data_IF_215116071059
#
_entry.id   IF_215116071059
#
_cell.length_a   1.000
_cell.length_b   1.000
_cell.length_c   1.000
_cell.angle_alpha   90.00
_cell.angle_beta   90.00
_cell.angle_gamma   90.00
#
_symmetry.space_group_name_H-M   'P 1'
#
loop_
_entity.id
_entity.type
_entity.pdbx_description
1 polymer ?
#
# COMPACT_ATOMS: atom_id res chain seq x y z
N UNK A 1 57.46 40.80 55.81
CA UNK A 1 56.17 40.24 56.55
C UNK A 1 56.76 38.61 56.51
N UNK A 2 57.30 38.49 57.76
CA UNK A 2 56.12 38.00 59.06
C UNK A 2 55.52 36.33 58.64
N UNK A 3 56.21 35.35 58.95
CA UNK A 3 56.23 34.56 60.06
C UNK A 3 54.53 33.72 60.16
N UNK A 4 54.80 32.34 60.42
CA UNK A 4 54.91 31.62 61.16
C UNK A 4 55.25 30.04 60.98
N UNK A 5 56.28 29.17 61.16
CA UNK A 5 56.34 28.60 62.49
C UNK A 5 55.54 27.68 63.10
N UNK A 6 55.55 26.01 63.03
CA UNK A 6 55.99 25.43 63.95
C UNK A 6 55.46 25.43 64.99
N UNK A 7 54.42 24.38 65.91
CA UNK A 7 55.55 23.38 66.43
C UNK A 7 54.34 22.15 66.83
N UNK A 8 54.72 21.19 66.73
CA UNK A 8 54.09 19.71 67.27
C UNK A 8 53.36 19.35 68.44
N UNK A 9 52.88 18.77 68.91
CA UNK A 9 52.35 17.99 69.85
C UNK A 9 51.52 16.61 69.76
N UNK A 10 52.01 15.28 70.54
CA UNK A 10 52.13 14.40 70.51
C UNK A 10 50.66 13.53 71.13
N UNK A 11 50.34 12.33 70.77
CA UNK A 11 49.12 11.86 70.88
C UNK A 11 48.48 11.43 72.46
N UNK A 12 47.34 11.13 72.56
CA UNK A 12 47.12 9.68 73.00
C UNK A 12 45.62 8.79 72.27
N UNK A 13 45.83 7.41 72.12
CA UNK A 13 44.52 6.51 72.01
C UNK A 13 44.10 6.17 73.64
N UNK A 14 43.05 5.58 73.55
CA UNK A 14 41.97 4.84 73.30
C UNK A 14 40.78 5.46 74.06
N UNK A 15 39.17 5.27 73.40
CA UNK A 15 38.82 3.82 73.87
C UNK A 15 37.19 3.43 72.70
N UNK A 16 37.09 2.35 72.77
CA UNK A 16 36.00 2.23 71.99
C UNK A 16 34.88 2.01 72.81
N UNK A 17 33.78 3.36 72.11
CA UNK A 17 32.42 3.21 72.53
C UNK A 17 31.11 2.96 71.44
N UNK A 18 30.40 2.11 71.46
CA UNK A 18 29.46 1.47 70.43
C UNK A 18 28.56 1.95 71.05
N UNK A 19 28.06 3.21 69.84
CA UNK A 19 26.82 3.28 70.00
C UNK A 19 25.67 2.69 68.93
N UNK A 20 24.88 1.73 69.46
CA UNK A 20 23.43 0.99 69.11
C UNK A 20 22.51 2.18 69.12
N UNK A 21 22.14 2.58 67.74
CA UNK A 21 20.97 2.89 67.21
C UNK A 21 20.02 2.33 66.88
N UNK A 22 18.67 1.98 67.85
CA UNK A 22 17.52 1.48 67.62
C UNK A 22 16.93 2.06 66.56
N UNK A 23 16.33 2.30 65.48
CA UNK A 23 15.52 2.93 64.42
C UNK A 23 13.84 2.49 65.34
N UNK A 24 13.28 3.61 66.16
CA UNK A 24 11.82 3.41 65.61
C UNK A 24 10.68 3.17 64.71
N UNK A 25 10.00 2.49 64.77
CA UNK A 25 9.20 2.04 63.88
C UNK A 25 8.62 3.38 62.79
N UNK A 26 8.96 3.95 61.80
CA UNK A 26 8.34 4.63 61.02
C UNK A 26 7.10 3.91 60.02
N UNK A 27 5.44 4.18 60.55
CA UNK A 27 4.55 4.07 59.86
C UNK A 27 4.67 4.97 58.36
N UNK A 28 4.87 4.57 57.60
CA UNK A 28 4.51 4.95 55.80
C UNK A 28 3.41 4.52 55.76
N UNK A 29 2.26 5.38 55.85
CA UNK A 29 1.12 5.58 55.77
C UNK A 29 0.81 5.03 53.80
N UNK A 30 0.71 4.15 53.39
CA UNK A 30 0.60 3.55 51.88
C UNK A 30 -0.38 4.23 51.49
N UNK A 31 -0.87 5.64 51.28
CA UNK A 31 -2.23 5.82 50.91
C UNK A 31 -2.72 6.51 49.61
N UNK A 32 -2.23 6.16 48.75
CA UNK A 32 -2.94 6.63 47.17
C UNK A 32 -2.24 6.64 46.05
N UNK A 33 -2.44 4.86 45.57
CA UNK A 33 -2.24 4.56 44.16
C UNK A 33 -2.72 2.94 44.17
N UNK A 34 -4.35 3.65 44.01
CA UNK A 34 -5.16 2.83 43.79
C UNK A 34 -6.58 3.40 42.66
N UNK A 35 -6.49 4.47 42.51
CA UNK A 35 -7.75 5.39 41.19
C UNK A 35 -7.37 5.67 40.32
N UNK A 36 -5.42 5.55 39.54
CA UNK A 36 -5.06 5.99 38.82
C UNK A 36 -5.21 4.73 37.57
N UNK A 37 -5.39 3.70 37.52
CA UNK A 37 -5.69 2.55 37.08
C UNK A 37 -6.81 2.42 36.12
N UNK A 38 -8.05 2.33 36.51
CA UNK A 38 -9.00 1.94 35.48
C UNK A 38 -8.91 3.05 34.29
N UNK A 39 -9.15 4.62 34.00
CA UNK A 39 -8.97 5.24 33.16
C UNK A 39 -8.00 5.05 32.29
N UNK A 40 -6.62 4.85 32.99
CA UNK A 40 -5.14 4.59 31.96
C UNK A 40 -5.34 2.90 31.21
N UNK A 41 -5.49 2.19 31.97
CA UNK A 41 -6.08 0.95 31.29
C UNK A 41 -7.16 1.19 29.85
N UNK A 42 -8.25 1.89 30.15
CA UNK A 42 -9.29 1.93 29.23
C UNK A 42 -8.88 2.67 28.03
N UNK A 43 -8.00 3.69 28.27
CA UNK A 43 -7.11 4.42 26.79
C UNK A 43 -6.57 3.74 26.15
N UNK A 44 -4.88 2.98 27.18
CA UNK A 44 -4.74 1.98 26.43
C UNK A 44 -4.91 0.83 25.31
N UNK A 45 -6.48 0.39 26.06
CA UNK A 45 -7.16 -0.70 25.58
C UNK A 45 -7.56 0.31 24.17
N UNK A 46 -8.16 1.25 24.48
CA UNK A 46 -8.74 2.09 23.04
C UNK A 46 -7.66 2.41 21.70
N UNK A 47 -6.26 2.56 22.10
CA UNK A 47 -5.46 3.05 21.99
C UNK A 47 -4.85 1.32 20.50
N UNK A 48 -5.32 0.26 21.21
CA UNK A 48 -4.81 -0.53 20.77
C UNK A 48 -5.02 -1.36 19.71
N UNK A 49 -7.02 -1.05 20.20
CA UNK A 49 -8.23 -1.33 19.01
C UNK A 49 -7.72 -0.62 17.73
N UNK A 50 -7.55 0.55 18.44
CA UNK A 50 -7.11 1.61 16.72
C UNK A 50 -6.31 1.19 16.20
N UNK A 51 -4.99 0.86 16.54
CA UNK A 51 -3.84 0.47 16.01
C UNK A 51 -4.23 -0.84 15.15
N UNK A 52 -5.10 -1.96 16.17
CA UNK A 52 -5.51 -2.90 15.56
C UNK A 52 -6.48 -2.85 14.05
N UNK A 53 -7.25 -1.78 14.27
CA UNK A 53 -8.37 -1.35 13.06
C UNK A 53 -7.29 -0.73 11.89
N UNK A 54 -6.47 -0.04 12.12
CA UNK A 54 -5.32 0.84 11.07
C UNK A 54 -4.74 -0.11 10.64
N UNK A 55 -4.04 -1.30 11.06
CA UNK A 55 -3.46 -2.30 10.93
C UNK A 55 -4.16 -3.31 9.68
N UNK A 56 -5.29 -3.72 9.77
CA UNK A 56 -6.45 -3.90 9.30
C UNK A 56 -6.54 -3.03 8.10
N UNK A 57 -6.86 -1.95 8.07
CA UNK A 57 -7.30 -1.02 6.80
C UNK A 57 -5.75 -0.84 6.21
N UNK A 58 -4.89 -0.88 6.08
CA UNK A 58 -3.40 -0.81 5.66
C UNK A 58 -3.14 -1.72 4.88
N UNK A 59 -3.49 -3.12 5.52
CA UNK A 59 -3.27 -4.23 5.13
C UNK A 59 -4.79 -4.82 3.95
N UNK A 60 -5.85 -3.93 3.75
CA UNK A 60 -7.00 -4.19 2.72
C UNK A 60 -6.42 -3.27 1.87
N UNK A 61 -5.99 -1.91 1.90
CA UNK A 61 -5.37 -0.96 0.75
C UNK A 61 -4.52 -2.04 -0.29
N UNK A 62 -3.38 -2.41 0.49
CA UNK A 62 -2.66 -3.12 -0.21
C UNK A 62 -2.77 -4.00 -0.88
N UNK A 63 -3.67 -4.87 -0.74
CA UNK A 63 -4.89 -5.81 -1.52
C UNK A 63 -5.41 -5.12 -2.82
N UNK A 64 -5.79 -4.44 -2.21
CA UNK A 64 -6.73 -3.88 -3.13
C UNK A 64 -6.33 -2.69 -4.36
N UNK A 65 -4.40 -2.27 -3.86
CA UNK A 65 -3.39 -1.83 -4.55
C UNK A 65 -3.12 -2.83 -5.71
N UNK A 66 -3.14 -4.22 -5.08
CA UNK A 66 -2.46 -5.72 -5.85
C UNK A 66 -3.86 -5.66 -6.98
N UNK A 67 -4.85 -5.94 -7.01
CA UNK A 67 -5.74 -5.98 -7.38
C UNK A 67 -6.27 -5.07 -8.72
N UNK A 68 -5.81 -3.67 -8.22
CA UNK A 68 -5.78 -2.35 -9.46
C UNK A 68 -4.64 -3.19 -10.19
N UNK A 69 -3.21 -3.27 -10.15
CA UNK A 69 -2.53 -3.73 -10.91
C UNK A 69 -2.23 -5.04 -11.71
N UNK A 70 -2.99 -5.96 -10.88
CA UNK A 70 -3.25 -7.15 -11.92
C UNK A 70 -4.77 -6.78 -12.90
N UNK A 71 -5.34 -6.08 -12.71
CA UNK A 71 -6.23 -6.20 -13.78
C UNK A 71 -5.55 -5.03 -14.50
N UNK A 72 -4.95 -4.01 -14.36
CA UNK A 72 -3.74 -3.12 -15.69
C UNK A 72 -3.29 -4.75 -16.42
N UNK A 73 -1.94 -5.23 -16.08
CA UNK A 73 -1.62 -6.02 -16.41
C UNK A 73 -2.21 -7.55 -17.39
N UNK A 74 -3.56 -7.94 -16.60
CA UNK A 74 -4.62 -8.76 -17.44
C UNK A 74 -4.57 -8.10 -18.64
N UNK A 75 -5.16 -6.77 -18.53
CA UNK A 75 -5.80 -6.18 -19.65
C UNK A 75 -4.29 -5.60 -20.91
N UNK A 76 -3.20 -5.33 -20.50
CA UNK A 76 -2.42 -5.26 -21.04
C UNK A 76 -1.82 -5.79 -21.88
N UNK A 77 -1.93 -7.44 -21.26
CA UNK A 77 -1.75 -8.68 -22.28
C UNK A 77 -2.57 -9.28 -22.56
N UNK A 78 -4.04 -8.94 -22.39
CA UNK A 78 -4.90 -9.31 -23.96
C UNK A 78 -4.81 -8.33 -25.12
N UNK A 79 -4.32 -7.18 -24.79
CA UNK A 79 -3.77 -6.61 -25.60
C UNK A 79 -2.71 -6.85 -26.86
N UNK A 80 -2.00 -6.93 -26.31
CA UNK A 80 -0.63 -7.48 -26.59
C UNK A 80 -0.73 -8.98 -27.69
N UNK A 81 -1.68 -9.93 -26.48
CA UNK A 81 -2.04 -11.13 -27.22
C UNK A 81 -2.80 -10.98 -28.41
N UNK A 82 -4.22 -9.69 -28.75
CA UNK A 82 -4.63 -9.66 -29.61
C UNK A 82 -3.97 -9.23 -31.09
N UNK A 83 -2.79 -8.52 -30.69
CA UNK A 83 -2.08 -7.72 -31.26
C UNK A 83 -1.14 -8.62 -32.01
N UNK A 84 -0.17 -9.39 -31.53
CA UNK A 84 0.27 -10.62 -31.81
C UNK A 84 -0.66 -11.42 -32.75
N UNK A 85 -1.76 -11.95 -32.55
CA UNK A 85 -2.42 -13.16 -33.26
C UNK A 85 -2.78 -11.83 -34.80
N UNK A 86 -2.97 -10.75 -34.68
CA UNK A 86 -3.40 -10.29 -35.88
C UNK A 86 -1.72 -10.12 -37.04
N UNK A 87 -0.74 -9.66 -35.94
CA UNK A 87 0.48 -9.65 -37.35
C UNK A 87 0.50 -10.77 -37.39
N UNK A 88 0.49 -12.10 -36.59
CA UNK A 88 1.03 -13.73 -37.31
C UNK A 88 0.15 -14.14 -38.66
N UNK A 89 -1.54 -13.28 -38.54
CA UNK A 89 -2.08 -13.67 -39.73
C UNK A 89 -1.83 -12.84 -40.88
N UNK A 90 -1.51 -11.37 -40.63
CA UNK A 90 -1.15 -10.55 -42.07
C UNK A 90 0.92 -11.11 -42.30
N UNK A 91 1.09 -12.06 -41.48
CA UNK A 91 2.55 -12.62 -41.95
C UNK A 91 2.00 -13.75 -42.77
N UNK A 92 1.03 -14.59 -42.78
CA UNK A 92 0.36 -15.81 -43.47
C UNK A 92 -0.02 -15.12 -44.90
N UNK A 93 -0.82 -13.90 -44.72
CA UNK A 93 -0.98 -13.34 -46.00
C UNK A 93 -0.25 -12.72 -46.98
N UNK A 94 0.72 -12.37 -46.40
CA UNK A 94 2.10 -11.92 -47.47
C UNK A 94 2.53 -12.72 -47.83
N UNK A 95 3.03 -13.82 -46.98
CA UNK A 95 3.29 -15.44 -47.23
C UNK A 95 2.95 -16.26 -48.06
N UNK A 96 1.53 -16.07 -48.11
CA UNK A 96 0.09 -16.66 -49.24
C UNK A 96 0.71 -15.70 -50.75
N UNK A 97 -0.10 -14.41 -50.51
CA UNK A 97 0.37 -13.39 -51.49
C UNK A 97 1.41 -13.55 -52.72
N UNK A 98 2.96 -13.74 -51.74
CA UNK A 98 3.95 -14.01 -52.53
C UNK A 98 4.30 -15.06 -52.73
N UNK A 99 3.46 -16.46 -52.37
CA UNK A 99 3.57 -17.44 -53.22
C UNK A 99 3.07 -17.37 -54.61
N UNK A 100 1.68 -17.08 -54.20
CA UNK A 100 0.70 -16.73 -55.78
C UNK A 100 1.30 -15.71 -57.03
N UNK A 101 1.65 -14.42 -55.97
CA UNK A 101 2.66 -14.13 -57.21
C UNK A 101 3.55 -14.69 -57.54
N UNK A 102 4.26 -15.89 -57.14
CA UNK A 102 5.61 -16.53 -57.62
C UNK A 102 5.01 -17.58 -59.11
N UNK A 103 3.58 -17.98 -58.80
CA UNK A 103 3.12 -18.83 -58.99
C UNK A 103 2.68 -17.90 -60.65
N UNK A 104 2.15 -16.90 -60.07
CA UNK A 104 1.27 -15.96 -61.62
C UNK A 104 2.65 -15.42 -62.49
N UNK A 105 4.08 -15.39 -61.66
CA UNK A 105 5.22 -15.14 -62.40
C UNK A 105 5.48 -16.66 -63.37
N UNK A 106 5.78 -17.43 -62.81
CA UNK A 106 5.97 -19.02 -63.55
C UNK A 106 4.93 -18.95 -64.81
N UNK A 107 3.10 -18.87 -64.23
CA UNK A 107 2.35 -18.97 -65.45
C UNK A 107 2.95 -18.20 -66.55
N UNK A 108 3.10 -16.68 -66.64
CA UNK A 108 2.99 -16.20 -67.26
C UNK A 108 4.00 -16.41 -68.41
N UNK A 109 5.00 -17.38 -68.20
CA UNK A 109 6.34 -17.71 -69.41
C UNK A 109 5.76 -19.07 -69.64
N UNK A 110 4.87 -19.33 -69.23
CA UNK A 110 4.19 -20.91 -69.81
C UNK A 110 3.64 -20.97 -71.38
N UNK A 111 3.88 -21.81 -72.30
CA UNK A 111 3.74 -21.35 -73.70
C UNK A 111 2.10 -22.41 -73.81
N UNK A 112 2.21 -23.17 -72.83
CA UNK A 112 0.62 -23.87 -73.29
C UNK A 112 -0.56 -22.71 -72.91
N UNK A 113 -1.18 -22.67 -73.86
CA UNK A 113 -2.23 -21.84 -73.45
C UNK A 113 -3.67 -22.68 -72.82
N UNK A 114 -3.50 -23.97 -72.93
CA UNK A 114 -4.53 -24.85 -72.13
C UNK A 114 -4.51 -24.17 -70.78
N UNK A 115 -3.45 -24.75 -70.23
CA UNK A 115 -3.01 -25.08 -68.72
C UNK A 115 -3.01 -23.29 -68.11
N UNK A 116 -2.46 -22.54 -68.77
CA UNK A 116 -2.71 -20.79 -68.65
C UNK A 116 -4.46 -20.36 -67.89
N UNK A 117 -5.10 -20.96 -69.45
CA UNK A 117 -6.38 -20.65 -69.24
C UNK A 117 -7.23 -20.59 -67.93
N UNK A 118 -6.82 -22.08 -67.68
CA UNK A 118 -7.02 -22.96 -66.24
C UNK A 118 -6.55 -22.42 -64.91
N UNK A 119 -5.45 -22.36 -65.46
CA UNK A 119 -4.53 -22.32 -63.75
C UNK A 119 -4.76 -20.31 -63.29
N UNK A 120 -4.84 -19.79 -64.37
CA UNK A 120 -5.11 -18.22 -64.21
C UNK A 120 -6.72 -18.26 -63.56
N UNK A 121 -7.70 -18.79 -63.96
CA UNK A 121 -8.91 -18.63 -63.32
C UNK A 121 -8.72 -18.61 -61.69
N UNK A 122 -8.19 -19.68 -60.84
CA UNK A 122 -7.49 -20.08 -59.79
C UNK A 122 -6.86 -18.98 -59.68
N UNK A 123 -6.01 -18.59 -59.67
CA UNK A 123 -5.40 -17.55 -58.72
C UNK A 123 -5.18 -15.89 -59.36
N UNK A 124 -5.83 -15.63 -59.85
CA UNK A 124 -6.71 -14.24 -60.15
C UNK A 124 -7.71 -14.07 -59.13
N UNK A 125 -8.36 -15.21 -59.16
CA UNK A 125 -9.12 -14.77 -57.49
C UNK A 125 -8.99 -14.05 -56.57
N UNK A 126 -9.10 -13.16 -55.71
CA UNK A 126 -8.56 -12.75 -54.41
C UNK A 126 -8.64 -13.44 -53.86
N UNK A 127 -7.35 -14.15 -52.46
CA UNK A 127 -8.17 -14.28 -51.72
C UNK A 127 -9.57 -14.43 -51.12
N UNK A 128 -10.25 -15.12 -50.68
CA UNK A 128 -11.20 -15.25 -50.31
C UNK A 128 -11.61 -14.45 -48.97
N UNK A 129 -12.55 -13.36 -48.50
CA UNK A 129 -12.32 -12.69 -47.68
C UNK A 129 -13.21 -13.44 -46.34
N UNK A 130 -11.84 -14.37 -46.11
CA UNK A 130 -11.60 -15.28 -44.89
C UNK A 130 -11.78 -14.73 -43.98
N UNK A 131 -12.95 -14.39 -43.28
CA UNK A 131 -13.51 -14.33 -41.61
C UNK A 131 -12.32 -13.00 -41.02
N UNK A 132 -12.20 -11.88 -42.59
CA UNK A 132 -11.36 -10.53 -41.61
C UNK A 132 -12.91 -9.62 -40.91
N UNK A 133 -12.82 -9.82 -39.76
CA UNK A 133 -13.08 -8.33 -38.76
C UNK A 133 -12.20 -7.66 -39.45
N UNK A 134 -13.50 -6.61 -39.39
CA UNK A 134 -12.63 -4.87 -39.38
C UNK A 134 -11.55 -4.22 -38.82
N UNK A 135 -10.59 -4.00 -38.75
CA UNK A 135 -9.06 -4.48 -38.38
C UNK A 135 -9.61 -3.05 -37.84
N UNK A 136 -10.35 -2.89 -36.77
CA UNK A 136 -10.80 -1.42 -35.99
C UNK A 136 -9.58 -1.67 -34.47
N UNK A 137 -7.89 -1.30 -35.44
CA UNK A 137 -7.12 -0.68 -34.45
C UNK A 137 -7.83 0.52 -33.61
N UNK A 138 -7.88 -0.05 -32.51
CA UNK A 138 -8.47 1.13 -31.44
C UNK A 138 -6.98 1.99 -30.97
N UNK A 139 -6.91 3.29 -31.99
CA UNK A 139 -5.41 3.84 -31.63
C UNK A 139 -5.19 4.29 -30.16
N UNK A 140 -5.75 4.04 -29.52
CA UNK A 140 -5.91 4.51 -27.65
C UNK A 140 -6.10 3.84 -26.89
N UNK A 141 -5.84 2.97 -26.68
CA UNK A 141 -5.27 2.24 -25.18
C UNK A 141 -4.95 3.12 -23.82
N UNK A 142 -5.25 4.16 -23.81
CA UNK A 142 -5.34 5.23 -22.95
C UNK A 142 -5.88 4.26 -21.39
N UNK A 143 -4.67 4.22 -20.45
CA UNK A 143 -5.26 3.94 -18.95
C UNK A 143 -5.55 5.58 -18.46
N UNK A 144 -5.64 6.48 -19.23
CA UNK A 144 -5.84 7.86 -18.06
C UNK A 144 -7.23 7.93 -17.43
N UNK A 145 -8.43 7.23 -17.97
CA UNK A 145 -9.36 6.93 -17.13
C UNK A 145 -9.12 6.21 -15.60
N UNK A 146 -8.33 5.21 -15.86
CA UNK A 146 -8.07 4.19 -14.81
C UNK A 146 -7.05 4.96 -13.94
N UNK A 147 -6.47 6.25 -14.05
CA UNK A 147 -5.69 7.01 -13.43
C UNK A 147 -6.60 7.85 -12.87
N UNK A 148 -7.63 8.54 -13.88
CA UNK A 148 -8.42 9.11 -13.34
C UNK A 148 -9.21 8.69 -11.98
N UNK A 149 -10.14 7.19 -12.19
CA UNK A 149 -10.22 6.61 -11.39
C UNK A 149 -9.99 6.52 -9.85
N UNK A 150 -8.60 6.37 -9.47
CA UNK A 150 -8.03 5.55 -9.13
C UNK A 150 -7.43 7.01 -7.74
N UNK A 151 -7.33 8.41 -8.71
CA UNK A 151 -7.11 10.04 -8.00
C UNK A 151 -8.71 10.30 -7.01
N UNK A 152 -9.66 9.83 -7.76
CA UNK A 152 -11.13 9.92 -7.32
C UNK A 152 -11.21 9.51 -6.45
N UNK A 153 -10.67 8.06 -6.39
CA UNK A 153 -10.87 7.36 -5.08
C UNK A 153 -9.97 7.35 -3.88
N UNK A 154 -8.69 8.08 -4.31
CA UNK A 154 -8.27 8.52 -3.05
C UNK A 154 -8.37 9.96 -2.67
N UNK A 155 -9.35 10.96 -3.02
CA UNK A 155 -9.51 11.74 -3.02
C UNK A 155 -10.78 11.70 -1.80
N UNK A 156 -12.09 10.98 -2.35
CA UNK A 156 -12.99 10.12 -1.91
C UNK A 156 -12.25 9.27 -0.04
N UNK A 157 -11.48 8.81 -0.16
CA UNK A 157 -10.72 7.97 1.06
C UNK A 157 -10.54 9.36 2.41
N UNK A 158 -9.38 10.40 1.68
CA UNK A 158 -9.11 11.37 2.59
C UNK A 158 -10.22 12.36 3.06
N UNK A 159 -10.89 12.59 2.35
CA UNK A 159 -12.44 13.34 3.13
C UNK A 159 -13.08 12.45 3.81
N UNK A 160 -13.47 10.98 3.70
CA UNK A 160 -13.82 9.92 4.86
C UNK A 160 -13.26 9.84 6.26
N UNK A 161 -11.65 10.50 5.78
CA UNK A 161 -10.65 10.61 6.73
C UNK A 161 -10.54 11.43 7.72
N UNK A 162 -10.88 12.78 7.04
CA UNK A 162 -11.00 14.13 7.85
C UNK A 162 -12.02 14.01 8.44
N UNK A 163 -13.20 13.60 8.13
CA UNK A 163 -14.49 13.96 8.59
C UNK A 163 -14.76 13.30 9.73
N UNK A 164 -13.77 11.46 9.50
CA UNK A 164 -14.08 10.70 10.93
C UNK A 164 -12.80 11.45 11.92
N UNK A 165 -12.15 11.42 11.64
CA UNK A 165 -11.15 12.17 12.31
C UNK A 165 -11.37 13.05 13.46
N UNK A 166 -12.31 14.06 12.71
CA UNK A 166 -12.70 15.40 13.51
C UNK A 166 -14.27 14.68 14.42
N UNK A 167 -14.61 13.69 14.30
CA UNK A 167 -15.60 13.01 15.15
C UNK A 167 -14.58 12.49 16.21
N UNK A 168 -13.84 11.80 15.72
CA UNK A 168 -12.61 10.61 16.79
C UNK A 168 -12.37 11.80 17.78
N UNK A 169 -12.17 13.49 17.21
CA UNK A 169 -11.54 14.34 17.86
C UNK A 169 -12.44 14.98 19.40
N UNK A 170 -13.78 14.88 18.95
CA UNK A 170 -14.72 15.35 19.98
C UNK A 170 -14.66 14.41 20.72
N UNK A 171 -15.16 13.08 20.46
CA UNK A 171 -15.17 11.93 21.69
C UNK A 171 -13.84 12.01 22.52
N UNK A 172 -12.76 11.92 22.02
CA UNK A 172 -11.28 12.37 22.77
C UNK A 172 -11.53 13.39 24.11
N UNK A 173 -12.10 14.85 23.77
CA UNK A 173 -12.32 15.97 24.41
C UNK A 173 -13.09 15.70 25.13
N UNK A 174 -14.25 14.68 25.03
CA UNK A 174 -15.55 14.17 25.91
C UNK A 174 -15.32 13.65 27.12
N UNK A 175 -14.23 12.71 26.77
CA UNK A 175 -13.44 11.70 28.20
C UNK A 175 -12.52 13.05 28.93
N UNK A 176 -12.16 13.83 28.81
CA UNK A 176 -11.54 14.75 29.68
C UNK A 176 -12.49 15.21 31.18
N UNK A 177 -12.52 14.13 32.05
CA UNK A 177 -12.28 14.33 33.59
C UNK A 177 -12.89 15.44 33.91
N UNK A 178 -14.23 14.02 34.16
CA UNK A 178 -15.37 14.79 35.75
C UNK A 178 -14.13 15.91 36.55
N UNK A 179 -13.51 17.09 36.97
CA UNK A 179 -13.20 17.17 38.22
C UNK A 179 -14.30 17.56 39.17
N UNK A 180 -14.33 16.63 40.44
CA UNK A 180 -15.46 16.87 41.09
C UNK A 180 -15.72 18.02 41.85
N UNK A 181 -16.96 17.99 41.51
CA UNK A 181 -16.97 20.09 41.76
C UNK A 181 -17.62 19.89 43.03
N UNK A 182 -17.96 19.16 43.87
CA UNK A 182 -18.36 19.17 45.41
C UNK A 182 -18.05 18.43 45.60
N UNK A 183 -17.39 18.84 47.00
CA UNK A 183 -17.00 18.11 48.16
C UNK A 183 -17.67 16.51 48.33
N UNK A 184 -18.95 16.35 48.25
CA UNK A 184 -19.74 15.33 48.20
C UNK A 184 -19.01 14.51 47.10
N UNK A 185 -18.67 14.72 46.05
CA UNK A 185 -18.43 13.85 44.93
C UNK A 185 -16.72 13.24 44.71
N UNK A 186 -16.19 14.34 45.80
CA UNK A 186 -15.03 13.46 46.06
C UNK A 186 -14.55 12.55 47.10
N UNK A 187 -16.21 12.12 47.85
CA UNK A 187 -15.64 11.30 49.48
C UNK A 187 -16.92 10.07 49.07
N UNK A 188 -17.53 9.77 47.55
CA UNK A 188 -17.87 8.45 47.36
C UNK A 188 -16.69 7.31 46.93
#
# INVERSE_FOLDING_TARGET
MLLQGAVMWTTPRPHTTTVTVLPLPKNVKKKGRKQNFSGQRSAQTAVEDSERIFTELIRSIERRRSEVKELIRDQEKAEVSRAEGLLERLEQEIAELRRREAELEQLSHTEDHIHFLQSCQSLCAPPGPGDLPSITVSPNVSFEAVRKSVSELKERLEDVFKAELVKVSGRVEEVSVLEPQTRQDFLQ
#
